data_IF_680313176984
#
_entry.id   IF_680313176984
#
_cell.length_a   1.000
_cell.length_b   1.000
_cell.length_c   1.000
_cell.angle_alpha   90.00
_cell.angle_beta   90.00
_cell.angle_gamma   90.00
#
_symmetry.space_group_name_H-M   'P 1'
#
loop_
_entity.id
_entity.type
_entity.pdbx_description
1 polymer ?
#
# COMPACT_ATOMS: atom_id res chain seq x y z
N UNK A 1 0.02 13.06 -3.41
CA UNK A 1 1.53 13.15 -2.46
C UNK A 1 1.79 15.11 -2.17
N UNK A 2 1.94 15.47 -1.62
CA UNK A 2 2.72 16.87 -1.71
C UNK A 2 3.55 16.92 -0.74
N UNK A 3 4.41 15.99 0.21
CA UNK A 3 5.64 16.30 0.71
C UNK A 3 5.86 14.18 0.91
N UNK A 4 6.54 13.78 0.17
CA UNK A 4 6.40 12.68 0.11
C UNK A 4 7.60 12.19 0.40
N UNK A 5 8.25 10.85 1.01
CA UNK A 5 9.29 10.26 1.60
C UNK A 5 9.00 8.68 1.09
N UNK A 6 10.01 8.01 0.60
CA UNK A 6 10.55 6.83 -0.19
C UNK A 6 11.26 6.10 1.17
N UNK A 7 11.05 4.89 1.44
CA UNK A 7 12.10 4.29 1.93
C UNK A 7 12.15 2.62 1.23
N UNK A 8 13.24 2.06 1.31
CA UNK A 8 13.03 0.22 0.89
C UNK A 8 12.25 -0.59 1.77
N UNK A 9 11.62 -1.52 1.53
CA UNK A 9 11.57 -2.27 2.11
C UNK A 9 11.47 -3.91 2.19
N UNK A 10 11.85 -4.51 0.70
CA UNK A 10 12.57 -5.83 0.52
C UNK A 10 11.63 -6.70 1.03
N UNK A 11 10.23 -7.00 0.85
CA UNK A 11 9.47 -7.94 1.56
C UNK A 11 8.87 -8.82 0.78
N UNK A 12 9.10 -10.32 0.30
CA UNK A 12 8.62 -10.78 -0.72
C UNK A 12 7.18 -11.16 -0.08
N UNK A 13 6.70 -11.19 -1.24
CA UNK A 13 4.46 -11.32 -1.49
C UNK A 13 4.57 -12.99 -2.43
N UNK A 14 3.63 -13.69 -1.56
CA UNK A 14 3.26 -14.89 -2.51
C UNK A 14 2.63 -14.54 -3.77
N UNK A 15 2.53 -15.33 -4.67
CA UNK A 15 1.63 -15.29 -6.12
C UNK A 15 0.34 -14.99 -5.73
N UNK A 16 -0.80 -15.16 -4.64
CA UNK A 16 -2.04 -14.81 -4.11
C UNK A 16 -2.42 -13.32 -4.24
N UNK A 17 -1.07 -12.96 -3.19
CA UNK A 17 -1.24 -11.51 -2.95
C UNK A 17 -1.01 -10.72 -3.93
N UNK A 18 0.07 -11.18 -4.83
CA UNK A 18 0.54 -10.50 -6.16
C UNK A 18 -1.05 -10.17 -7.02
N UNK A 19 -1.25 -11.26 -7.37
CA UNK A 19 -2.65 -11.68 -7.83
C UNK A 19 -3.70 -10.57 -7.22
N UNK A 20 -4.25 -10.36 -5.73
CA UNK A 20 -5.18 -9.80 -4.89
C UNK A 20 -4.54 -7.75 -6.11
N UNK A 21 -3.36 -7.84 -5.51
CA UNK A 21 -3.07 -6.27 -5.81
C UNK A 21 -2.88 -5.89 -6.96
N UNK A 22 -2.87 -6.84 -8.01
CA UNK A 22 -2.82 -6.06 -9.47
C UNK A 22 -4.06 -6.67 -9.81
N UNK A 23 -5.10 -6.66 -9.57
CA UNK A 23 -6.72 -6.38 -9.38
C UNK A 23 -7.09 -5.78 -9.09
N UNK A 24 -6.91 -5.08 -8.10
CA UNK A 24 -7.01 -4.03 -6.94
C UNK A 24 -8.57 -4.02 -6.54
N UNK A 25 -8.69 -2.57 -6.53
CA UNK A 25 -9.97 -2.20 -5.31
C UNK A 25 -10.53 -0.70 -5.97
N UNK A 26 -11.60 -0.64 -6.39
CA UNK A 26 -12.58 0.09 -6.54
C UNK A 26 -13.51 0.86 -6.01
N UNK A 27 -13.24 1.54 -5.01
CA UNK A 27 -14.36 1.60 -4.21
C UNK A 27 -16.01 2.42 -4.89
N UNK A 28 -17.14 1.93 -4.22
CA UNK A 28 -18.55 1.85 -4.38
C UNK A 28 -18.96 3.34 -4.25
N UNK A 29 -18.31 3.80 -2.94
CA UNK A 29 -19.03 4.99 -2.14
C UNK A 29 -17.73 5.14 -1.06
N UNK A 30 -18.04 6.16 -0.74
CA UNK A 30 -17.00 7.17 0.66
C UNK A 30 -16.72 6.12 1.97
N UNK A 31 -17.49 4.75 1.98
CA UNK A 31 -17.30 4.11 3.14
C UNK A 31 -16.79 2.98 3.23
N UNK A 32 -16.23 2.77 1.58
CA UNK A 32 -15.21 2.06 1.70
C UNK A 32 -13.54 2.99 1.63
N UNK A 33 -13.60 4.02 1.86
CA UNK A 33 -12.48 4.58 2.20
C UNK A 33 -10.87 4.71 1.47
N UNK A 34 -10.61 3.31 0.59
CA UNK A 34 -9.58 3.55 0.01
C UNK A 34 -9.92 2.76 -1.59
N UNK A 35 -9.38 3.15 -2.04
CA UNK A 35 -9.13 2.69 -3.59
C UNK A 35 -7.70 1.86 -3.52
N UNK A 36 -7.86 0.96 -3.81
CA UNK A 36 -6.42 0.23 -4.53
C UNK A 36 -6.19 0.44 -6.26
N UNK A 37 -5.36 0.71 -6.56
CA UNK A 37 -5.12 1.02 -8.00
C UNK A 37 -3.97 0.50 -8.63
N UNK A 38 -3.62 -0.40 -9.21
CA UNK A 38 -2.40 -1.07 -9.84
C UNK A 38 -2.46 0.00 -11.09
N UNK A 39 -1.20 -0.31 -11.62
CA UNK A 39 -0.52 0.87 -12.47
C UNK A 39 -0.19 -0.09 -13.43
N UNK A 40 0.39 0.02 -15.18
CA UNK A 40 1.29 -0.69 -16.06
C UNK A 40 2.73 -0.31 -15.09
N UNK A 41 3.27 -1.84 -15.89
CA UNK A 41 5.08 -2.09 -15.17
C UNK A 41 5.48 -0.99 -16.09
N UNK A 42 6.67 -0.24 -15.48
CA UNK A 42 7.56 0.44 -15.79
C UNK A 42 8.53 0.28 -17.11
N UNK A 43 9.55 0.85 -17.40
CA UNK A 43 10.55 0.23 -18.44
C UNK A 43 11.07 -0.73 -17.56
N UNK A 44 11.12 -0.70 -16.46
CA UNK A 44 12.17 -1.75 -15.39
C UNK A 44 11.40 -2.85 -14.85
N UNK A 45 10.51 -2.67 -15.23
CA UNK A 45 9.66 -4.18 -14.77
C UNK A 45 8.98 -3.85 -13.55
N UNK A 46 8.89 -2.87 -12.58
CA UNK A 46 8.22 -2.19 -11.92
C UNK A 46 6.99 -1.65 -11.71
N UNK A 47 5.88 -2.35 -11.18
CA UNK A 47 4.23 -2.48 -11.20
C UNK A 47 4.45 -1.33 -9.50
N UNK A 48 3.74 -0.75 -10.02
CA UNK A 48 3.14 0.86 -8.82
C UNK A 48 1.60 0.24 -8.42
N UNK A 49 1.36 0.09 -7.51
CA UNK A 49 0.33 0.03 -6.67
C UNK A 49 0.16 1.38 -5.80
N UNK A 50 -0.69 2.07 -6.18
CA UNK A 50 -1.42 3.21 -5.80
C UNK A 50 -2.63 2.93 -4.68
N UNK A 51 -2.55 3.62 -3.46
CA UNK A 51 -3.31 3.64 -2.02
C UNK A 51 -3.73 4.88 -2.17
N UNK A 52 -5.25 5.36 -2.09
CA UNK A 52 -5.75 6.40 -2.44
C UNK A 52 -7.02 6.59 -1.41
N UNK A 53 -7.55 8.03 -1.33
CA UNK A 53 -8.38 8.24 -0.65
C UNK A 53 -10.10 7.93 -1.62
N UNK A 54 -11.07 7.29 -1.12
CA UNK A 54 -12.37 7.16 -2.24
C UNK A 54 -12.63 8.37 -2.72
N UNK A 55 -12.63 9.42 -1.73
CA UNK A 55 -13.30 10.52 -1.99
C UNK A 55 -12.25 12.04 -2.70
N UNK A 56 -11.07 11.60 -2.03
CA UNK A 56 -9.90 12.87 -3.34
C UNK A 56 -9.37 11.85 -3.87
N UNK A 57 -8.94 10.80 -4.27
CA UNK A 57 -8.34 10.06 -5.17
C UNK A 57 -6.65 10.32 -5.18
N UNK A 58 -6.36 10.99 -4.04
CA UNK A 58 -4.94 11.71 -3.72
C UNK A 58 -4.68 10.20 -3.21
N UNK A 59 -3.15 10.21 -3.77
CA UNK A 59 -2.14 9.04 -3.17
C UNK A 59 -2.20 9.59 -1.93
N UNK A 60 -2.27 8.67 -0.84
CA UNK A 60 -1.41 8.44 0.41
C UNK A 60 -0.33 7.72 0.39
N UNK A 61 -0.26 6.20 -0.38
CA UNK A 61 0.94 4.98 -0.63
C UNK A 61 0.92 5.12 -2.14
N UNK A 62 2.18 4.28 -2.13
CA UNK A 62 2.44 3.63 -3.58
C UNK A 62 3.23 2.85 -3.41
N UNK A 63 3.32 1.03 -3.41
CA UNK A 63 4.28 0.23 -3.73
C UNK A 63 4.74 -0.21 -4.82
N UNK A 64 5.76 -0.06 -4.57
CA UNK A 64 6.84 -0.52 -5.97
C UNK A 64 7.01 -1.77 -5.66
N UNK A 65 6.70 -3.23 -6.77
CA UNK A 65 6.99 -4.33 -6.50
C UNK A 65 7.33 -4.83 -8.13
N UNK A 66 8.65 -5.69 -7.54
CA UNK A 66 9.11 -6.06 -8.93
C UNK A 66 8.67 -7.43 -9.36
N UNK A 67 8.31 -8.18 -10.16
CA UNK A 67 7.70 -9.57 -10.45
C UNK A 67 9.12 -10.64 -10.10
N UNK A 68 9.20 -11.40 -9.89
CA UNK A 68 9.98 -12.74 -9.37
C UNK A 68 9.72 -13.74 -10.49
N UNK A 69 10.46 -14.63 -10.93
CA UNK A 69 9.63 -14.99 -12.32
C UNK A 69 9.00 -16.22 -11.75
N UNK A 70 9.49 -16.99 -10.98
CA UNK A 70 8.85 -18.15 -10.33
C UNK A 70 7.60 -18.53 -9.28
N UNK A 71 7.62 -17.12 -8.01
CA UNK A 71 6.65 -17.58 -7.29
C UNK A 71 6.31 -15.99 -6.48
N UNK A 72 5.78 -15.01 -7.05
CA UNK A 72 5.14 -14.24 -6.69
C UNK A 72 6.01 -12.58 -7.40
N UNK A 73 6.40 -11.72 -5.99
CA UNK A 73 6.60 -10.14 -6.51
C UNK A 73 7.82 -10.65 -5.02
N UNK A 74 8.96 -8.74 -5.45
CA UNK A 74 9.15 -8.27 -3.99
C UNK A 74 8.57 -6.90 -4.05
N UNK A 75 8.37 -6.72 -2.99
CA UNK A 75 7.84 -5.24 -2.52
C UNK A 75 9.07 -4.68 -2.30
N UNK A 76 9.43 -4.00 -3.35
CA UNK A 76 11.20 -3.17 -3.12
C UNK A 76 11.21 -2.04 -2.49
N UNK A 77 9.94 -1.20 -2.18
CA UNK A 77 9.41 0.13 -1.70
C UNK A 77 8.50 0.38 -1.62
N UNK A 78 8.26 1.42 -0.43
CA UNK A 78 6.81 2.34 -0.14
C UNK A 78 7.39 3.53 -0.31
N UNK A 79 6.36 4.87 -0.80
CA UNK A 79 6.36 5.83 -0.99
C UNK A 79 5.02 5.95 -0.27
N UNK A 80 5.39 7.18 0.82
CA UNK A 80 3.82 7.79 1.10
C UNK A 80 4.02 8.99 1.54
N UNK A 81 2.84 9.67 1.69
CA UNK A 81 2.56 11.07 1.90
C UNK A 81 3.07 11.33 3.58
N UNK A 82 3.97 11.89 4.13
CA UNK A 82 4.41 12.35 5.43
C UNK A 82 3.73 13.30 5.86
N UNK A 83 2.63 14.09 5.20
CA UNK A 83 1.86 15.60 5.94
C UNK A 83 0.38 14.50 5.49
N UNK A 84 -0.28 14.39 7.04
CA UNK A 84 -1.67 13.94 6.73
C UNK A 84 -2.14 14.58 7.80
N UNK A 85 -2.84 15.97 7.23
CA UNK A 85 -3.40 16.97 8.26
C UNK A 85 -2.42 17.82 8.78
N UNK A 86 -2.08 17.73 10.07
CA UNK A 86 -1.36 17.99 11.11
C UNK A 86 -0.03 17.53 11.78
N UNK A 87 -0.24 15.89 11.39
CA UNK A 87 0.65 15.08 11.88
C UNK A 87 1.22 14.36 10.86
N UNK A 88 2.56 14.77 11.13
CA UNK A 88 3.59 13.81 10.36
C UNK A 88 3.91 12.23 10.19
N UNK A 89 3.85 11.52 9.28
CA UNK A 89 3.61 9.92 9.13
C UNK A 89 5.12 9.82 8.78
N UNK A 90 5.74 9.01 9.95
CA UNK A 90 6.92 7.78 9.77
C UNK A 90 6.79 6.89 8.76
N UNK A 91 8.21 6.61 8.57
CA UNK A 91 8.33 5.12 7.96
C UNK A 91 7.65 3.71 8.47
N UNK A 92 7.47 3.77 9.83
CA UNK A 92 6.92 2.15 10.70
C UNK A 92 5.27 2.35 10.44
N UNK A 93 5.23 3.55 10.18
CA UNK A 93 3.76 3.83 10.46
C UNK A 93 2.82 3.56 9.18
N UNK A 94 3.35 4.40 8.18
CA UNK A 94 3.38 3.98 6.79
C UNK A 94 3.40 2.27 6.46
N UNK A 95 4.49 1.93 6.68
CA UNK A 95 4.48 0.19 6.38
C UNK A 95 3.27 -0.51 7.08
N UNK A 96 3.16 0.08 8.58
CA UNK A 96 1.59 -0.72 9.20
C UNK A 96 0.53 -0.25 8.78
N UNK A 97 0.67 1.05 8.13
CA UNK A 97 -1.05 1.04 7.75
C UNK A 97 -1.02 0.91 6.40
N UNK A 98 -0.17 0.44 5.09
CA UNK A 98 -0.76 0.02 4.12
C UNK A 98 -0.63 -1.39 4.10
N UNK A 99 -0.41 -2.27 4.94
CA UNK A 99 -0.30 -4.01 5.31
C UNK A 99 -1.80 -3.74 5.79
N UNK A 100 -2.01 -2.97 6.63
CA UNK A 100 -3.45 -2.87 7.44
C UNK A 100 -4.41 -2.74 6.38
N UNK A 101 -4.56 -1.99 5.21
CA UNK A 101 -5.43 -1.43 4.02
C UNK A 101 -5.11 -2.63 3.47
N UNK A 102 -4.13 -2.94 2.81
CA UNK A 102 -3.86 -4.07 1.84
C UNK A 102 -5.00 -5.64 2.26
N UNK A 103 -4.76 -5.96 3.84
CA UNK A 103 -5.20 -6.69 4.48
C UNK A 103 -7.13 -6.88 4.48
N UNK A 104 -7.38 -5.75 4.40
CA UNK A 104 -8.64 -5.14 4.87
C UNK A 104 -9.71 -4.90 3.63
N UNK A 105 -8.78 -4.63 2.87
CA UNK A 105 -9.66 -4.71 1.10
C UNK A 105 -9.77 -5.49 0.22
N UNK A 106 -8.50 -6.09 0.22
CA UNK A 106 -7.92 -7.24 -0.45
C UNK A 106 -7.90 -8.55 0.13
N UNK A 107 -7.46 -8.88 1.15
CA UNK A 107 -7.44 -9.86 2.00
C UNK A 107 -5.73 -11.01 1.50
N UNK A 108 -5.50 -9.46 1.52
CA UNK A 108 -3.61 -10.37 1.44
C UNK A 108 -3.21 -10.51 2.66
N UNK A 109 -2.21 -11.62 2.70
CA UNK A 109 -1.81 -11.92 3.76
C UNK A 109 -0.51 -11.17 4.05
N UNK A 110 0.32 -10.98 3.56
CA UNK A 110 1.75 -11.01 3.82
C UNK A 110 2.17 -11.34 4.82
N UNK A 111 2.33 -12.83 4.28
CA UNK A 111 3.14 -13.83 5.23
C UNK A 111 4.12 -13.61 5.92
N UNK A 112 5.37 -13.16 5.61
CA UNK A 112 6.36 -12.19 5.98
C UNK A 112 6.22 -11.35 7.38
N UNK A 113 4.83 -10.90 7.45
CA UNK A 113 4.60 -9.71 8.43
C UNK A 113 3.61 -10.17 9.53
N UNK A 114 3.59 -9.69 10.20
CA UNK A 114 3.02 -9.57 11.98
C UNK A 114 1.59 -8.98 11.38
N UNK A 115 0.16 -9.24 12.06
CA UNK A 115 -1.36 -8.72 12.21
C UNK A 115 -0.84 -7.43 12.61
N UNK A 116 -1.26 -6.66 12.22
CA UNK A 116 -1.68 -5.05 12.72
C UNK A 116 -2.89 -4.77 12.82
N UNK A 117 -3.42 -4.03 14.36
CA UNK A 117 -4.41 -3.99 14.79
C UNK A 117 -5.31 -2.68 13.66
N UNK A 118 -6.20 -2.64 13.07
CA UNK A 118 -7.00 -1.57 12.28
C UNK A 118 -7.15 -0.30 13.02
N UNK A 119 -6.97 -0.56 14.06
CA UNK A 119 -6.72 0.79 14.77
C UNK A 119 -5.25 2.05 14.47
N UNK A 120 -4.36 1.33 13.70
CA UNK A 120 -3.11 2.13 13.12
C UNK A 120 -3.87 3.13 11.72
N UNK A 121 -4.94 2.75 11.37
CA UNK A 121 -5.59 3.36 10.25
C UNK A 121 -6.26 5.00 10.53
N UNK A 122 -6.64 4.50 11.80
CA UNK A 122 -7.17 5.94 12.42
C UNK A 122 -6.44 6.79 13.64
N UNK A 123 -5.02 5.87 14.13
CA UNK A 123 -3.75 6.27 15.09
C UNK A 123 -3.53 7.76 14.20
N UNK A 124 -4.21 8.96 14.56
CA UNK A 124 -3.96 10.14 14.87
C UNK A 124 -3.01 10.40 16.48
N UNK A 125 -1.72 9.82 16.28
CA UNK A 125 -1.33 9.67 18.25
C UNK A 125 -1.75 11.19 19.04
N UNK A 126 -2.55 10.18 19.83
CA UNK A 126 -2.91 11.02 21.28
C UNK A 126 -1.97 11.71 21.79
#
# INVERSE_FOLDING_TARGET
MKDSATAQWNIHINSSDLIKLKTGFESADMNDRWDITPKEADENGIIYIHISRSWTQEDHFILALKLNEEDGAEITSITWDQTVGEYRRDEESAKKQVVAVCRMMLECEFEALPFYDLRVLWSSRR
#
